data_IF_201284782645
#
_entry.id   IF_201284782645
#
_cell.length_a   1.000
_cell.length_b   1.000
_cell.length_c   1.000
_cell.angle_alpha   90.00
_cell.angle_beta   90.00
_cell.angle_gamma   90.00
#
_symmetry.space_group_name_H-M   'P 1'
#
loop_
_entity.id
_entity.type
_entity.pdbx_description
1 polymer ?
#
# COMPACT_ATOMS: atom_id res chain seq x y z
N UNK A 1 2.85 -8.67 -18.58
CA UNK A 1 1.21 -8.72 -18.28
C UNK A 1 0.76 -8.25 -17.16
N UNK A 2 -0.08 -7.79 -16.39
CA UNK A 2 -0.45 -7.10 -15.26
C UNK A 2 -0.87 -8.28 -14.26
N UNK A 3 -0.06 -8.34 -13.37
CA UNK A 3 -0.06 -9.67 -11.99
C UNK A 3 -1.73 -9.65 -11.55
N UNK A 4 -1.93 -10.54 -10.94
CA UNK A 4 -3.08 -10.32 -10.15
C UNK A 4 -2.48 -9.78 -8.76
N UNK A 5 -3.45 -8.42 -8.26
CA UNK A 5 -3.51 -8.12 -7.11
C UNK A 5 -4.88 -8.15 -6.33
N UNK A 6 -4.48 -8.08 -4.56
CA UNK A 6 -5.17 -7.59 -3.62
C UNK A 6 -4.98 -7.35 -2.74
N UNK A 7 -6.21 -6.57 -1.71
CA UNK A 7 -6.21 -5.64 -0.71
C UNK A 7 -6.10 -7.00 0.50
N UNK A 8 -5.31 -6.43 1.24
CA UNK A 8 -5.26 -7.30 2.02
C UNK A 8 -6.15 -6.66 3.48
N UNK A 9 -7.04 -7.14 4.52
CA UNK A 9 -7.85 -6.73 5.36
C UNK A 9 -7.55 -5.47 5.81
N UNK A 10 -6.09 -5.32 6.10
CA UNK A 10 -6.06 -4.09 6.89
C UNK A 10 -5.38 -2.82 5.94
N UNK A 11 -5.28 -2.96 4.63
CA UNK A 11 -5.25 -2.29 3.25
C UNK A 11 -6.97 -1.54 2.94
N UNK A 12 -8.45 -2.60 3.18
CA UNK A 12 -9.15 -2.25 3.13
C UNK A 12 -9.62 -1.50 3.86
N UNK A 13 -9.60 -1.86 5.24
CA UNK A 13 -9.33 -1.09 6.45
C UNK A 13 -9.33 0.20 6.46
N UNK A 14 -7.50 0.70 6.16
CA UNK A 14 -7.42 2.11 5.58
C UNK A 14 -8.47 2.65 4.65
N UNK A 15 -8.11 2.23 3.61
CA UNK A 15 -9.13 2.61 2.34
C UNK A 15 -10.54 3.18 2.74
N UNK A 16 -11.11 2.44 3.47
CA UNK A 16 -12.49 3.25 4.06
C UNK A 16 -12.61 4.38 5.04
N UNK A 17 -11.27 4.12 6.03
CA UNK A 17 -11.33 5.57 6.61
C UNK A 17 -10.52 6.68 5.62
N UNK A 18 -9.85 6.26 4.41
CA UNK A 18 -9.28 7.26 3.86
C UNK A 18 -10.59 7.95 3.62
N UNK A 19 -11.34 7.23 2.70
CA UNK A 19 -12.33 7.57 2.09
C UNK A 19 -13.61 8.03 2.59
N UNK A 20 -13.78 7.79 4.27
CA UNK A 20 -14.68 8.42 5.51
C UNK A 20 -13.96 9.92 5.64
N UNK A 21 -12.90 10.07 5.42
CA UNK A 21 -12.53 11.32 6.21
C UNK A 21 -12.40 12.04 5.06
N UNK A 22 -12.20 11.89 4.11
CA UNK A 22 -12.08 12.74 2.45
C UNK A 22 -13.69 13.30 1.75
N UNK A 23 -14.49 12.66 2.49
CA UNK A 23 -16.14 13.19 2.26
C UNK A 23 -16.36 13.92 3.36
N UNK A 24 -16.22 13.48 4.48
CA UNK A 24 -16.53 14.60 5.69
C UNK A 24 -15.62 15.95 5.45
N UNK A 25 -14.25 15.81 5.03
CA UNK A 25 -13.42 17.54 4.97
C UNK A 25 -13.58 17.92 3.39
N UNK A 26 -14.37 17.07 2.49
CA UNK A 26 -13.87 17.73 0.71
C UNK A 26 -14.77 17.19 0.17
N UNK A 27 -16.15 16.32 0.44
CA UNK A 27 -17.17 15.95 0.22
C UNK A 27 -17.14 14.47 -0.98
N UNK A 28 -18.13 13.74 -1.15
CA UNK A 28 -18.13 13.00 -1.98
C UNK A 28 -17.11 12.42 -3.42
N UNK A 29 -17.19 13.57 -4.35
CA UNK A 29 -16.69 13.80 -5.69
C UNK A 29 -15.45 13.92 -5.24
N UNK A 30 -14.99 14.66 -4.66
CA UNK A 30 -13.25 14.55 -4.10
C UNK A 30 -12.80 13.13 -3.35
N UNK A 31 -13.83 12.41 -2.94
CA UNK A 31 -13.49 11.11 -2.16
C UNK A 31 -13.29 10.09 -3.87
N UNK A 32 -14.61 10.14 -4.49
CA UNK A 32 -14.33 8.96 -5.15
C UNK A 32 -13.31 9.13 -6.28
N UNK A 33 -12.93 10.57 -6.87
CA UNK A 33 -12.05 11.24 -7.33
C UNK A 33 -10.19 10.30 -7.21
N UNK A 34 -10.42 10.63 -5.41
CA UNK A 34 -8.87 10.36 -4.52
C UNK A 34 -8.58 8.64 -4.28
N UNK A 35 -10.17 8.06 -4.02
CA UNK A 35 -9.92 6.45 -4.58
C UNK A 35 -9.54 5.90 -5.83
N UNK A 36 -10.06 6.68 -6.91
CA UNK A 36 -9.49 6.46 -8.18
C UNK A 36 -8.17 6.33 -8.20
N UNK A 37 -7.87 7.46 -7.62
CA UNK A 37 -5.86 7.71 -7.89
C UNK A 37 -5.33 7.01 -7.03
N UNK A 38 -6.24 5.96 -5.78
CA UNK A 38 -5.14 5.06 -5.01
C UNK A 38 -5.46 3.77 -5.62
N UNK A 39 -6.61 3.39 -6.06
CA UNK A 39 -6.82 2.04 -7.05
C UNK A 39 -5.92 2.35 -8.45
N UNK A 40 -5.77 3.33 -9.11
CA UNK A 40 -5.21 3.28 -10.24
C UNK A 40 -3.60 3.03 -9.90
N UNK A 41 -2.98 3.70 -8.84
CA UNK A 41 -1.54 3.55 -8.43
C UNK A 41 -1.71 1.70 -7.92
N UNK A 42 -2.70 1.15 -7.18
CA UNK A 42 -2.56 -0.37 -6.95
C UNK A 42 -2.38 -0.57 -8.27
N UNK A 43 -2.92 -0.59 -9.51
CA UNK A 43 -2.99 -0.93 -10.83
C UNK A 43 -1.48 -1.33 -11.67
N UNK A 44 -1.12 0.19 -11.52
CA UNK A 44 0.33 0.47 -11.74
C UNK A 44 1.63 -0.18 -11.41
N UNK A 45 1.15 -0.48 -9.78
CA UNK A 45 1.74 -1.89 -8.96
C UNK A 45 2.00 -2.71 -9.60
N UNK A 46 1.22 -3.34 -9.83
CA UNK A 46 0.39 -4.54 -10.29
C UNK A 46 0.88 -4.68 -11.70
N UNK A 47 1.35 -3.91 -12.44
CA UNK A 47 1.94 -3.75 -13.76
C UNK A 47 3.39 -3.69 -14.26
N UNK A 48 3.69 -3.79 -12.72
CA UNK A 48 5.20 -3.24 -12.75
C UNK A 48 5.47 -1.69 -13.36
N UNK A 49 4.58 -0.45 -13.31
CA UNK A 49 5.13 0.63 -14.31
C UNK A 49 5.14 1.64 -12.97
N UNK A 50 4.92 1.50 -11.57
CA UNK A 50 5.25 2.21 -10.49
C UNK A 50 6.45 2.55 -10.23
N UNK A 51 7.11 3.48 -10.06
CA UNK A 51 7.81 3.41 -9.30
C UNK A 51 7.90 3.60 -7.60
N UNK A 52 8.67 2.61 -7.15
CA UNK A 52 8.26 1.83 -5.67
C UNK A 52 9.74 1.95 -5.25
N UNK A 53 10.14 2.19 -4.27
CA UNK A 53 11.19 1.87 -3.19
C UNK A 53 10.46 0.95 -1.97
N UNK A 54 12.05 0.51 -1.38
CA UNK A 54 12.19 -0.99 -0.47
C UNK A 54 12.02 -0.73 1.06
N UNK A 55 11.45 -0.65 1.27
CA UNK A 55 11.50 -0.06 2.99
C UNK A 55 12.82 -0.82 3.77
N UNK A 56 13.68 -1.65 3.34
CA UNK A 56 14.88 -2.13 3.36
C UNK A 56 15.77 -0.87 4.18
N UNK A 57 15.65 0.21 3.22
CA UNK A 57 17.02 1.18 3.60
C UNK A 57 16.12 1.94 5.01
N UNK A 58 15.04 2.23 5.07
CA UNK A 58 14.51 2.82 5.90
C UNK A 58 14.17 2.46 7.87
N UNK A 59 14.50 0.86 7.69
CA UNK A 59 14.13 0.16 8.89
C UNK A 59 14.43 -1.05 8.63
N UNK A 60 15.42 -1.34 10.14
CA UNK A 60 15.85 -2.27 10.36
C UNK A 60 15.94 -3.63 9.24
N UNK A 61 17.07 -4.52 9.87
CA UNK A 61 17.13 -5.36 9.22
C UNK A 61 16.38 -6.80 9.23
N UNK A 62 15.02 -6.85 10.13
CA UNK A 62 14.20 -7.36 10.52
C UNK A 62 13.04 -7.56 9.12
N UNK A 63 12.52 -5.92 8.56
CA UNK A 63 11.45 -6.16 7.33
C UNK A 63 11.67 -7.56 7.16
N UNK A 64 10.48 -7.58 6.48
CA UNK A 64 10.41 -9.30 5.17
C UNK A 64 11.19 -8.21 4.29
N UNK A 65 11.56 -8.95 3.55
CA UNK A 65 12.53 -8.69 2.38
C UNK A 65 12.24 -8.20 0.78
N UNK A 66 10.63 -8.07 1.08
CA UNK A 66 10.22 -8.05 -0.01
C UNK A 66 8.97 -6.91 0.16
N UNK A 67 8.91 -5.90 1.37
CA UNK A 67 8.10 -4.99 1.51
C UNK A 67 8.48 -3.47 0.57
N UNK A 68 7.68 -3.13 0.14
CA UNK A 68 8.04 -1.71 -0.91
C UNK A 68 6.87 -0.60 -0.70
N UNK A 69 7.29 0.45 -1.16
CA UNK A 69 5.95 1.08 -1.45
C UNK A 69 5.83 1.91 -2.11
N UNK A 70 5.65 2.35 -2.82
CA UNK A 70 4.28 3.68 -3.71
C UNK A 70 4.02 5.01 -3.29
N UNK A 71 3.78 6.05 -3.99
CA UNK A 71 3.67 7.58 -3.35
C UNK A 71 2.40 7.63 -4.18
N UNK A 72 1.42 7.96 -3.55
CA UNK A 72 -0.21 8.22 -4.44
C UNK A 72 -0.32 9.62 -3.38
N UNK A 73 -0.13 10.62 -3.90
CA UNK A 73 -0.75 12.03 -3.25
C UNK A 73 -0.40 12.19 -2.64
N UNK A 74 -1.18 12.16 -1.46
CA UNK A 74 -0.92 12.50 0.56
C UNK A 74 -0.58 10.80 1.13
N UNK A 75 -0.84 9.59 0.16
CA UNK A 75 -0.57 8.66 0.95
C UNK A 75 0.44 7.38 0.52
N UNK A 76 0.83 6.85 0.85
CA UNK A 76 1.74 5.65 0.41
C UNK A 76 1.39 4.62 0.57
N UNK A 77 1.43 3.72 -0.86
CA UNK A 77 1.06 2.66 -1.09
C UNK A 77 1.88 1.22 -0.90
N UNK A 78 1.50 0.85 0.26
CA UNK A 78 2.61 -0.09 1.16
C UNK A 78 1.82 -1.81 0.20
N UNK A 79 3.17 -2.19 -0.02
CA UNK A 79 2.80 -3.43 -0.86
C UNK A 79 3.80 -4.56 -0.79
N UNK A 80 3.61 -5.97 -1.08
CA UNK A 80 4.71 -7.21 -1.07
C UNK A 80 4.27 -7.54 -2.92
N UNK A 81 5.44 -7.94 -3.47
CA UNK A 81 5.02 -8.45 -4.66
C UNK A 81 5.79 -9.64 -5.02
N UNK A 82 5.51 -10.85 -5.05
CA UNK A 82 6.35 -12.19 -5.38
C UNK A 82 6.03 -12.68 -6.93
N UNK A 83 6.70 -13.53 -7.37
CA UNK A 83 6.60 -13.95 -8.88
C UNK A 83 5.27 -14.00 -9.51
N UNK A 84 4.16 -14.42 -8.65
CA UNK A 84 2.64 -15.10 -9.12
C UNK A 84 1.64 -13.74 -8.95
N UNK A 85 1.68 -12.61 -7.71
CA UNK A 85 1.13 -11.61 -7.71
C UNK A 85 1.37 -10.15 -6.79
N UNK A 86 0.81 -9.58 -7.00
CA UNK A 86 0.58 -8.25 -5.50
C UNK A 86 0.11 -8.37 -4.16
N UNK A 87 0.19 -8.44 -3.63
CA UNK A 87 -0.64 -7.83 -2.12
C UNK A 87 -0.27 -6.77 -1.51
N UNK A 88 -1.28 -5.95 -1.64
CA UNK A 88 -1.27 -4.44 -0.91
C UNK A 88 -1.64 -4.63 0.30
N UNK A 89 -1.00 -3.95 1.49
CA UNK A 89 -0.53 -4.22 2.59
C UNK A 89 -1.46 -2.98 3.83
N UNK A 90 -1.33 -1.69 3.34
CA UNK A 90 -1.67 -0.56 3.84
C UNK A 90 -1.55 0.78 2.80
N UNK A 91 -2.13 1.78 3.27
CA UNK A 91 -2.41 2.82 2.62
C UNK A 91 -1.84 3.79 4.34
N UNK A 92 -0.83 4.73 4.04
CA UNK A 92 0.07 4.77 4.76
C UNK A 92 -0.09 6.46 4.76
N UNK A 93 -1.06 7.91 5.40
CA UNK A 93 -0.64 9.22 5.08
C UNK A 93 0.63 9.28 5.51
N UNK A 94 1.31 10.40 4.08
CA UNK A 94 2.86 10.38 4.09
C UNK A 94 3.37 11.89 5.38
N UNK A 95 2.04 11.90 6.30
CA UNK A 95 2.80 12.51 7.47
C UNK A 95 2.63 11.45 8.80
N UNK A 96 2.44 10.37 8.66
CA UNK A 96 2.46 9.20 9.44
C UNK A 96 3.97 9.14 9.56
N UNK A 97 4.46 8.80 10.90
CA UNK A 97 5.74 7.95 11.24
C UNK A 97 6.01 6.64 10.29
N UNK A 98 6.70 6.52 9.44
CA UNK A 98 6.33 5.80 8.00
C UNK A 98 7.38 4.66 8.91
N UNK A 99 8.83 4.67 9.09
CA UNK A 99 9.76 3.69 10.50
C UNK A 99 8.60 3.17 10.98
N UNK A 100 8.07 3.80 11.86
CA UNK A 100 7.40 3.03 13.51
C UNK A 100 5.85 2.18 12.92
N UNK A 101 4.99 2.65 11.85
CA UNK A 101 3.68 1.88 11.09
C UNK A 101 4.32 0.89 10.27
N UNK A 102 4.98 0.87 9.75
CA UNK A 102 5.56 -0.33 8.95
C UNK A 102 6.48 -1.46 9.65
N UNK A 103 6.55 -0.90 10.65
CA UNK A 103 7.21 -2.22 11.92
C UNK A 103 6.14 -3.22 12.25
N UNK A 104 5.11 -2.28 12.70
CA UNK A 104 3.64 -2.97 13.29
C UNK A 104 2.53 -3.28 12.44
N UNK A 105 3.31 -3.46 11.06
CA UNK A 105 1.93 -3.98 10.03
C UNK A 105 1.96 -5.54 10.39
N UNK A 106 0.52 -6.07 10.41
CA UNK A 106 0.36 -7.13 9.82
C UNK A 106 0.96 -7.96 8.63
N UNK A 107 2.21 -8.52 8.82
CA UNK A 107 2.71 -8.70 7.42
C UNK A 107 2.03 -10.16 7.08
N UNK A 108 1.58 -10.60 5.87
CA UNK A 108 1.81 -12.09 5.39
C UNK A 108 2.84 -13.09 6.00
N UNK A 109 2.47 -13.74 6.62
CA UNK A 109 3.32 -14.64 6.48
C UNK A 109 3.86 -14.90 5.51
N UNK A 110 4.92 -15.43 5.02
CA UNK A 110 5.62 -15.73 3.20
C UNK A 110 5.32 -17.31 3.73
N UNK A 111 4.31 -18.13 2.81
CA UNK A 111 5.16 -19.34 3.13
C UNK A 111 5.72 -19.41 2.18
N UNK A 112 6.94 -19.42 2.59
CA UNK A 112 8.42 -19.70 1.86
C UNK A 112 8.57 -21.40 2.35
N UNK A 113 7.78 -21.87 1.84
CA UNK A 113 8.07 -23.63 1.51
C UNK A 113 9.36 -23.94 1.05
N UNK A 114 10.12 -24.39 1.02
CA UNK A 114 11.59 -24.66 0.63
C UNK A 114 11.25 -25.76 -0.47
#
# INVERSE_FOLDING_TARGET
MPKPWRLTRQAEASLIEIARWTVETFGPRQAAAYEDDLISTCREIAAGTALSQDCRRLIATDLVEDLRFTRAGQHFVVFIEDADQVAIVDFLHSRADLPRRLANLPLPKGDREH
#
